data_IF_121847298662
#
_entry.id   IF_121847298662
#
_cell.length_a   1.000
_cell.length_b   1.000
_cell.length_c   1.000
_cell.angle_alpha   90.00
_cell.angle_beta   90.00
_cell.angle_gamma   90.00
#
_symmetry.space_group_name_H-M   'P 1'
#
loop_
_entity.id
_entity.type
_entity.pdbx_description
1 polymer ?
#
# COMPACT_ATOMS: atom_id res chain seq x y z
N UNK A 1 -0.81 -20.24 4.44
CA UNK A 1 0.21 -20.44 5.12
C UNK A 1 1.75 -21.08 4.61
N UNK A 2 1.68 -22.43 4.21
CA UNK A 2 2.90 -23.19 3.70
C UNK A 2 3.22 -22.66 2.71
N UNK A 3 2.34 -22.47 1.80
CA UNK A 3 2.97 -21.53 -0.25
C UNK A 3 2.74 -20.10 -0.57
N UNK A 4 2.68 -19.39 0.38
CA UNK A 4 2.55 -18.11 0.60
C UNK A 4 3.43 -17.37 1.29
N UNK A 5 2.90 -17.52 2.92
CA UNK A 5 3.89 -17.02 3.84
C UNK A 5 5.32 -17.88 4.04
N UNK A 6 5.43 -18.79 4.26
CA UNK A 6 6.45 -19.47 4.46
C UNK A 6 8.03 -19.03 3.50
N UNK A 7 7.60 -19.02 2.16
CA UNK A 7 9.00 -19.15 1.17
C UNK A 7 8.69 -17.49 1.29
N UNK A 8 8.09 -16.62 1.32
CA UNK A 8 8.56 -15.15 1.76
C UNK A 8 8.98 -14.86 3.16
N UNK A 9 8.72 -15.71 4.22
CA UNK A 9 9.42 -15.60 5.18
C UNK A 9 10.95 -16.03 4.90
N UNK A 10 11.25 -17.37 4.28
CA UNK A 10 12.39 -17.63 4.16
C UNK A 10 13.14 -16.39 3.16
N UNK A 11 12.61 -15.97 2.30
CA UNK A 11 13.44 -14.87 1.40
C UNK A 11 13.51 -13.90 2.28
N UNK A 12 12.56 -12.87 2.83
CA UNK A 12 13.34 -11.90 4.27
C UNK A 12 14.04 -12.38 5.03
N UNK A 13 14.31 -13.29 6.00
CA UNK A 13 15.21 -13.78 6.57
C UNK A 13 16.53 -13.75 5.73
N UNK A 14 16.71 -14.06 4.31
CA UNK A 14 18.22 -14.70 3.61
C UNK A 14 18.48 -12.98 3.58
N UNK A 15 17.65 -12.15 2.71
CA UNK A 15 17.67 -10.62 2.48
C UNK A 15 18.35 -10.40 3.83
N UNK A 16 17.89 -10.24 4.89
CA UNK A 16 18.25 -9.59 5.78
C UNK A 16 19.42 -10.17 6.58
N UNK A 17 19.86 -11.28 6.41
CA UNK A 17 21.22 -11.98 6.57
C UNK A 17 22.12 -11.68 6.00
N UNK A 18 21.84 -10.92 4.98
CA UNK A 18 22.95 -10.25 4.02
C UNK A 18 22.79 -8.73 4.06
N UNK A 19 21.54 -7.97 4.63
CA UNK A 19 21.71 -6.50 5.11
C UNK A 19 20.67 -6.43 5.74
N UNK A 20 21.24 -6.51 7.19
CA UNK A 20 20.13 -6.12 8.08
C UNK A 20 19.35 -4.61 7.84
N UNK A 21 19.99 -3.79 7.25
CA UNK A 21 19.38 -2.41 6.98
C UNK A 21 18.31 -2.42 5.98
N UNK A 22 18.49 -3.24 5.47
CA UNK A 22 16.74 -3.38 3.85
C UNK A 22 15.68 -3.83 4.64
N UNK A 23 15.27 -2.54 3.68
CA UNK A 23 13.84 -2.75 4.32
C UNK A 23 12.86 -3.30 2.96
N UNK A 24 11.63 -4.52 3.41
CA UNK A 24 11.32 -5.07 2.79
C UNK A 24 9.75 -5.21 2.94
N UNK A 25 8.91 -4.62 1.51
CA UNK A 25 7.63 -4.62 1.28
C UNK A 25 7.24 -5.44 0.94
N UNK A 26 6.05 -6.08 1.47
CA UNK A 26 5.66 -7.59 1.02
C UNK A 26 4.02 -7.19 0.32
N UNK A 27 3.93 -7.81 -1.14
CA UNK A 27 2.47 -7.10 -1.56
C UNK A 27 1.20 -8.38 -1.56
N UNK A 28 0.70 -8.88 -0.85
CA UNK A 28 -0.34 -10.69 -1.19
C UNK A 28 -1.26 -9.83 -1.74
N UNK A 29 -1.51 -9.30 -2.94
CA UNK A 29 -2.45 -9.27 -3.48
C UNK A 29 -4.04 -9.71 -3.53
N UNK A 30 -4.77 -9.15 -3.47
CA UNK A 30 -6.09 -9.88 -3.14
C UNK A 30 -6.47 -10.89 -2.05
N UNK A 31 -5.26 -10.68 -0.62
CA UNK A 31 -5.30 -11.40 0.14
C UNK A 31 -6.33 -10.86 1.16
N UNK A 32 -7.13 -9.77 1.37
CA UNK A 32 -7.94 -8.96 2.23
C UNK A 32 -7.91 -9.57 3.33
N UNK A 33 -8.73 -9.79 4.63
CA UNK A 33 -8.45 -10.28 6.22
C UNK A 33 -6.76 -10.75 5.98
N UNK A 34 -6.90 -12.00 5.16
CA UNK A 34 -5.90 -12.60 5.47
C UNK A 34 -4.07 -11.80 5.42
N UNK A 35 -3.95 -10.42 5.31
CA UNK A 35 -3.13 -9.29 5.58
C UNK A 35 -2.17 -9.16 6.82
N UNK A 36 -3.18 -9.50 7.87
CA UNK A 36 -2.54 -9.46 9.09
C UNK A 36 -1.54 -11.01 9.20
N UNK A 37 -2.11 -12.36 9.35
CA UNK A 37 -1.41 -13.00 9.04
C UNK A 37 -0.46 -13.28 7.90
N UNK A 38 -0.32 -12.60 6.77
CA UNK A 38 0.73 -12.75 5.93
C UNK A 38 2.21 -11.45 6.85
N UNK A 39 1.37 -10.28 7.33
CA UNK A 39 2.73 -9.24 7.86
C UNK A 39 2.97 -10.19 9.16
N UNK A 40 2.18 -11.02 10.01
CA UNK A 40 3.04 -11.37 11.07
C UNK A 40 4.05 -12.70 10.61
N UNK A 41 3.34 -13.49 9.80
CA UNK A 41 4.11 -14.57 9.60
C UNK A 41 5.54 -14.58 8.37
N UNK A 42 5.28 -13.73 7.75
CA UNK A 42 6.20 -12.63 6.98
C UNK A 42 7.64 -12.03 7.59
N UNK A 43 7.21 -11.21 8.51
CA UNK A 43 7.92 -10.41 8.97
C UNK A 43 8.56 -9.00 8.35
N UNK A 44 7.65 -8.75 7.32
CA UNK A 44 8.60 -7.42 6.40
C UNK A 44 7.77 -5.98 7.03
N UNK A 45 8.75 -4.99 6.76
CA UNK A 45 8.81 -4.10 7.34
C UNK A 45 7.67 -3.17 6.83
N UNK A 46 6.63 -3.49 5.97
CA UNK A 46 5.86 -2.84 4.89
C UNK A 46 4.86 -3.71 4.67
N UNK A 47 3.63 -3.47 4.03
CA UNK A 47 2.55 -4.57 3.61
C UNK A 47 1.95 -3.48 2.29
N UNK A 48 2.01 -4.18 1.50
CA UNK A 48 1.09 -3.58 -0.06
C UNK A 48 -0.51 -4.02 0.11
N UNK A 49 -1.26 -2.86 -0.19
CA UNK A 49 -2.87 -3.17 0.05
C UNK A 49 -3.00 -3.09 -1.59
N UNK A 50 -4.06 -3.98 -2.45
CA UNK A 50 -4.79 -3.61 -3.45
C UNK A 50 -5.96 -2.39 -3.09
N UNK A 51 -6.74 -2.29 -3.86
CA UNK A 51 -7.77 -1.32 -4.18
C UNK A 51 -8.61 -1.52 -3.78
N UNK A 52 -9.29 -2.93 -3.86
CA UNK A 52 -10.54 -3.44 -3.06
C UNK A 52 -10.28 -3.76 -1.58
N UNK A 53 -9.25 -3.73 -0.68
CA UNK A 53 -8.77 -3.60 0.39
C UNK A 53 -9.45 -2.46 1.08
N UNK A 54 -10.51 -2.65 2.36
CA UNK A 54 -10.44 -1.44 3.19
C UNK A 54 -9.43 -1.21 4.14
N UNK A 55 -8.80 0.47 4.00
CA UNK A 55 -7.74 0.58 5.33
C UNK A 55 -8.53 0.14 6.54
N UNK A 56 -9.35 0.39 7.05
CA UNK A 56 -9.60 0.04 8.53
C UNK A 56 -9.93 -1.58 8.83
N UNK A 57 -10.22 -2.46 7.91
CA UNK A 57 -10.22 -3.65 7.89
C UNK A 57 -8.62 -3.89 7.90
N UNK A 58 -7.73 -3.41 7.34
CA UNK A 58 -6.44 -3.66 6.76
C UNK A 58 -5.88 -3.42 8.38
N UNK A 59 -6.20 -2.25 8.97
CA UNK A 59 -5.61 -1.70 10.20
C UNK A 59 -5.76 -3.00 11.44
N UNK A 60 -7.07 -3.20 10.87
CA UNK A 60 -7.56 -3.87 12.56
C UNK A 60 -6.59 -5.60 12.18
N UNK A 61 -6.55 -6.10 11.32
CA UNK A 61 -6.38 -7.01 10.99
C UNK A 61 -4.70 -7.45 11.21
N UNK A 62 -4.01 -6.10 11.07
CA UNK A 62 -2.61 -6.07 11.11
C UNK A 62 -2.34 -5.91 12.62
N UNK A 63 -0.79 -6.49 13.13
CA UNK A 63 0.02 -5.88 14.67
C UNK A 63 0.13 -4.04 14.28
N UNK A 64 0.08 -3.60 15.62
CA UNK A 64 0.39 -2.33 16.00
C UNK A 64 1.47 -1.83 15.28
N UNK A 65 1.26 -0.44 14.92
CA UNK A 65 2.68 0.38 14.21
C UNK A 65 3.47 -0.55 12.97
N UNK A 66 2.37 -1.16 12.27
CA UNK A 66 2.36 -1.65 11.02
C UNK A 66 2.65 -0.45 10.11
N UNK A 67 3.16 -0.93 8.34
CA UNK A 67 3.44 0.54 7.67
C UNK A 67 2.32 -0.09 6.58
N UNK A 68 1.94 0.53 6.02
CA UNK A 68 0.65 0.27 4.84
C UNK A 68 1.20 1.39 3.49
N UNK A 69 1.26 0.45 2.43
CA UNK A 69 1.71 1.28 1.23
C UNK A 69 0.12 0.53 0.71
N UNK A 70 -0.09 1.67 -0.44
CA UNK A 70 -1.28 2.09 -1.69
C UNK A 70 -2.20 3.11 -0.98
N UNK A 71 -3.69 2.84 -1.20
CA UNK A 71 -4.10 2.04 -2.23
C UNK A 71 -5.04 1.99 -3.07
N UNK A 72 -4.99 3.51 -3.67
CA UNK A 72 -5.73 4.09 -4.52
C UNK A 72 -5.97 2.85 -5.88
N UNK A 73 -7.18 3.39 -6.57
CA UNK A 73 -7.70 2.81 -7.74
C UNK A 73 -7.10 2.89 -8.65
N UNK A 74 -6.33 2.45 -9.51
CA UNK A 74 -5.80 3.10 -10.62
C UNK A 74 -6.92 3.61 -11.81
N UNK A 75 -7.80 2.86 -11.63
CA UNK A 75 -8.87 3.62 -12.87
C UNK A 75 -9.42 5.19 -12.40
N UNK A 76 -9.14 5.10 -11.26
CA UNK A 76 -9.17 6.91 -10.53
C UNK A 76 -8.36 7.99 -11.45
N UNK A 77 -7.17 7.40 -11.78
CA UNK A 77 -5.91 8.07 -13.06
C UNK A 77 -6.61 8.20 -14.57
N UNK A 78 -7.38 7.25 -15.02
CA UNK A 78 -7.93 7.34 -15.79
C UNK A 78 -9.34 7.91 -16.21
N UNK A 79 -10.02 8.16 -15.31
CA UNK A 79 -10.99 9.20 -14.90
C UNK A 79 -10.45 10.55 -14.47
N UNK A 80 -9.53 10.75 -13.69
CA UNK A 80 -9.07 11.73 -13.81
C UNK A 80 -10.25 12.90 -12.77
N UNK A 81 -10.44 14.32 -12.88
CA UNK A 81 -11.25 14.82 -12.32
C UNK A 81 -11.25 14.99 -10.50
N UNK A 82 -12.98 15.18 -10.29
CA UNK A 82 -13.04 15.15 -8.80
C UNK A 82 -12.88 14.10 -8.52
N UNK A 83 -13.19 12.78 -9.14
CA UNK A 83 -12.83 11.83 -8.75
C UNK A 83 -11.74 11.38 -8.28
N UNK A 84 -10.54 11.75 -8.78
CA UNK A 84 -8.98 11.45 -8.98
C UNK A 84 -9.10 11.95 -7.34
N UNK A 85 -9.33 13.43 -7.26
CA UNK A 85 -8.98 14.04 -5.80
C UNK A 85 -9.66 13.08 -4.51
N UNK A 86 -10.67 13.37 -4.86
CA UNK A 86 -11.72 12.73 -3.86
C UNK A 86 -10.99 11.03 -3.20
N UNK A 87 -10.95 10.54 -4.57
CA UNK A 87 -10.11 8.85 -4.17
C UNK A 87 -8.71 9.05 -3.40
N UNK A 88 -8.17 10.49 -3.47
CA UNK A 88 -6.37 10.44 -3.05
C UNK A 88 -6.91 11.05 -1.65
N UNK A 89 -8.15 11.78 -1.39
CA UNK A 89 -8.09 12.03 0.03
C UNK A 89 -9.18 11.04 0.69
N UNK A 90 -9.60 10.29 0.52
CA UNK A 90 -10.28 9.47 0.73
C UNK A 90 -8.85 7.96 1.22
N UNK A 91 -8.18 7.92 0.29
CA UNK A 91 -6.99 7.28 0.34
C UNK A 91 -6.06 7.51 1.49
N UNK A 92 -5.66 9.13 1.62
CA UNK A 92 -5.16 9.66 3.17
C UNK A 92 -5.73 9.69 4.12
N UNK A 93 -7.07 9.68 4.40
CA UNK A 93 -7.81 9.86 5.39
C UNK A 93 -8.42 8.26 5.89
N UNK A 94 -8.07 7.29 5.13
CA UNK A 94 -8.31 5.96 5.32
C UNK A 94 -7.13 5.16 6.14
N UNK A 95 -6.02 5.92 6.27
CA UNK A 95 -5.00 5.86 6.48
C UNK A 95 -4.70 6.92 7.97
N UNK A 96 -5.13 7.72 8.22
CA UNK A 96 -4.68 9.10 8.84
C UNK A 96 -4.09 8.56 10.25
N UNK A 97 -2.90 9.21 10.84
CA UNK A 97 -2.75 8.47 12.03
C UNK A 97 -2.02 7.15 11.85
N UNK A 98 -1.61 6.51 10.53
CA UNK A 98 -0.60 5.24 10.37
C UNK A 98 0.64 5.47 9.89
N UNK A 99 1.30 4.79 9.94
CA UNK A 99 2.79 4.82 8.76
C UNK A 99 2.09 4.48 7.62
N UNK A 100 1.67 5.25 6.48
CA UNK A 100 1.49 5.08 5.49
C UNK A 100 2.01 5.55 4.33
N UNK A 101 2.86 5.22 3.34
CA UNK A 101 3.28 5.06 2.07
C UNK A 101 2.40 4.60 0.87
N UNK A 102 2.02 6.28 0.41
CA UNK A 102 0.58 6.71 -0.74
C UNK A 102 1.13 5.71 -2.16
N UNK A 103 0.32 4.65 -2.77
CA UNK A 103 0.61 4.21 -3.65
C UNK A 103 -0.48 3.32 -4.65
N UNK A 104 -0.96 3.30 -5.49
CA UNK A 104 -1.47 2.80 -6.07
C UNK A 104 -2.27 1.47 -5.63
N UNK A 105 -3.28 0.60 -5.80
CA UNK A 105 -3.58 -0.82 -5.72
C UNK A 105 -3.56 -1.45 -6.47
N UNK A 106 -2.55 -1.62 -7.77
CA UNK A 106 -2.13 -2.34 -9.04
C UNK A 106 -1.58 -1.04 -9.74
N UNK A 107 -0.50 -1.78 -10.79
CA UNK A 107 -0.02 -0.87 -11.55
C UNK A 107 -0.87 0.08 -12.60
N UNK A 108 -0.16 0.87 -13.15
CA UNK A 108 -1.14 2.22 -13.94
C UNK A 108 -0.72 1.24 -14.92
N UNK A 109 -1.76 2.09 -15.78
CA UNK A 109 -2.17 1.32 -17.12
C UNK A 109 -1.44 2.42 -18.40
N UNK A 110 -1.52 1.81 -19.33
CA UNK A 110 -0.49 2.81 -20.86
C UNK A 110 -1.65 4.11 -21.20
N UNK A 111 -3.16 3.72 -21.19
CA UNK A 111 -3.48 4.93 -21.25
C UNK A 111 -4.18 6.05 -20.58
N UNK A 112 -3.29 6.05 -19.69
CA UNK A 112 -3.30 7.05 -18.33
C UNK A 112 -2.55 8.36 -19.24
N UNK A 113 -3.27 9.41 -18.64
CA UNK A 113 -2.85 10.70 -19.19
C UNK A 113 -1.58 11.03 -18.13
N UNK A 114 -0.17 11.94 -18.40
CA UNK A 114 0.85 11.85 -17.47
C UNK A 114 0.57 13.02 -16.88
N UNK A 115 -0.70 13.76 -17.43
CA UNK A 115 -1.64 15.59 -16.74
C UNK A 115 -1.95 14.41 -15.98
N UNK A 116 -2.63 13.13 -15.54
CA UNK A 116 -3.41 13.10 -14.34
C UNK A 116 -2.30 12.68 -13.21
N UNK A 117 -1.55 11.79 -13.99
CA UNK A 117 -0.37 11.44 -12.78
C UNK A 117 0.53 13.17 -12.33
N UNK A 118 0.63 13.79 -12.80
CA UNK A 118 0.86 14.93 -12.58
C UNK A 118 0.27 15.25 -11.14
N UNK A 119 -1.17 15.95 -11.60
CA UNK A 119 -2.08 15.95 -11.02
C UNK A 119 -2.08 15.49 -9.20
N UNK A 120 -2.27 14.01 -9.28
CA UNK A 120 -2.26 13.06 -8.12
C UNK A 120 -0.60 13.49 -7.39
N UNK A 121 0.31 13.67 -7.93
CA UNK A 121 1.63 14.12 -7.38
C UNK A 121 1.65 15.06 -6.19
N UNK A 122 0.65 16.44 -7.17
CA UNK A 122 0.52 17.50 -6.56
C UNK A 122 -0.01 17.37 -5.22
N UNK A 123 -1.13 16.85 -5.83
CA UNK A 123 -2.15 16.69 -4.13
C UNK A 123 -1.81 15.75 -3.18
N UNK A 124 -0.69 15.07 -3.26
CA UNK A 124 -0.25 14.09 -2.58
C UNK A 124 1.12 15.18 -1.43
N UNK A 125 1.87 15.39 -2.35
CA UNK A 125 2.83 16.37 -2.04
C UNK A 125 1.52 17.91 -0.81
N UNK A 126 0.97 18.18 -1.66
CA UNK A 126 0.33 19.60 -0.80
C UNK A 126 -0.32 18.60 0.45
N UNK A 127 -0.74 17.77 0.60
CA UNK A 127 -1.91 17.51 1.71
C UNK A 127 -0.51 16.89 2.70
N UNK A 128 0.53 16.37 2.58
CA UNK A 128 1.79 15.74 3.04
C UNK A 128 2.49 16.84 3.78
N UNK A 129 2.79 17.60 3.27
CA UNK A 129 3.10 18.96 3.64
C UNK A 129 2.68 20.15 4.59
N UNK A 130 1.06 19.43 5.08
CA UNK A 130 0.17 19.59 6.11
C UNK A 130 -0.38 18.85 7.12
N UNK A 131 0.34 17.80 7.09
CA UNK A 131 0.58 16.50 8.51
C UNK A 131 2.14 16.64 8.96
#
# INVERSE_FOLDING_TARGET
KKLVIEPNRQIVAALRAKNPAVKIIGFPRLSGLLVGAYVRGTGVDAVGLDSVTDPAAAIAACPPGSVFQGNLDPLLLRVGGAALDQGIADTLDGFRGQRHIFNLGHGITPDVKPETVARLMNVIQASSAAL
#
